data_IF_838708534635
#
_entry.id   IF_838708534635
#
_cell.length_a   1.000
_cell.length_b   1.000
_cell.length_c   1.000
_cell.angle_alpha   90.00
_cell.angle_beta   90.00
_cell.angle_gamma   90.00
#
_symmetry.space_group_name_H-M   'P 1'
#
loop_
_entity.id
_entity.type
_entity.pdbx_description
1 polymer ?
#
# COMPACT_ATOMS: atom_id res chain seq x y z
N UNK A 1 2.64 -2.16 16.56
CA UNK A 1 1.67 -1.42 16.64
C UNK A 1 0.96 -1.57 14.92
N UNK A 2 0.46 -1.99 14.73
CA UNK A 2 -0.72 -1.92 13.18
C UNK A 2 -1.91 -0.64 13.40
N UNK A 3 -1.42 0.19 14.19
CA UNK A 3 -2.66 1.38 14.45
C UNK A 3 -1.83 2.83 14.06
N UNK A 4 -1.99 3.72 12.96
CA UNK A 4 -1.52 4.81 12.83
C UNK A 4 -1.56 5.71 13.92
N UNK A 5 -2.51 5.21 14.72
CA UNK A 5 -2.90 5.99 16.35
C UNK A 5 -2.11 5.69 17.60
N UNK A 6 -0.76 6.34 17.70
CA UNK A 6 0.20 6.18 18.68
C UNK A 6 0.49 7.46 19.39
N UNK A 7 -0.14 8.17 20.30
CA UNK A 7 0.44 9.23 21.08
C UNK A 7 1.87 8.63 21.78
N UNK A 8 3.12 9.64 20.96
CA UNK A 8 4.29 9.45 21.78
C UNK A 8 4.50 10.72 22.64
N UNK A 9 4.83 10.41 24.01
CA UNK A 9 5.24 11.40 24.58
C UNK A 9 6.47 11.51 24.00
N UNK A 10 6.50 12.86 23.25
CA UNK A 10 8.24 13.15 22.61
C UNK A 10 8.98 14.59 23.51
N UNK A 11 9.61 14.54 24.80
CA UNK A 11 10.41 15.57 25.43
C UNK A 11 12.03 15.97 24.60
N UNK A 12 11.85 17.01 23.69
CA UNK A 12 12.97 17.01 22.71
C UNK A 12 12.79 17.53 21.64
N UNK A 13 13.73 18.14 21.31
CA UNK A 13 13.62 19.08 19.88
C UNK A 13 13.43 18.17 18.59
N UNK A 14 12.84 18.17 17.59
CA UNK A 14 12.45 17.39 16.30
C UNK A 14 13.91 18.58 15.66
N UNK A 15 14.46 17.23 14.89
CA UNK A 15 15.84 17.19 14.10
C UNK A 15 15.52 16.81 12.82
N UNK A 16 15.61 17.42 11.36
CA UNK A 16 15.58 17.10 10.47
C UNK A 16 16.79 15.87 9.96
N UNK A 17 16.68 14.39 10.22
CA UNK A 17 17.79 13.75 9.75
C UNK A 17 17.99 13.48 8.91
N UNK A 18 16.88 13.53 8.05
CA UNK A 18 17.10 12.55 6.74
C UNK A 18 15.98 13.50 5.36
N UNK A 19 16.62 14.04 4.58
CA UNK A 19 15.60 14.24 3.45
C UNK A 19 15.84 13.37 1.96
N UNK A 20 14.83 13.10 2.01
CA UNK A 20 14.23 12.47 0.10
C UNK A 20 14.04 13.33 -0.85
N UNK A 21 14.47 13.06 -1.62
CA UNK A 21 14.27 13.02 -3.50
C UNK A 21 13.42 12.43 -3.78
N UNK A 22 12.17 12.25 -4.45
CA UNK A 22 11.85 11.66 -5.52
C UNK A 22 10.73 12.73 -6.17
N UNK A 23 10.07 11.95 -7.18
CA UNK A 23 9.21 12.98 -8.23
C UNK A 23 7.98 13.41 -7.64
N UNK A 24 7.39 14.52 -8.10
CA UNK A 24 6.27 14.89 -7.90
C UNK A 24 5.30 14.23 -8.18
N UNK A 25 4.00 13.69 -7.29
CA UNK A 25 2.42 13.07 -6.99
C UNK A 25 1.55 14.35 -7.79
N UNK A 26 1.24 14.55 -8.83
CA UNK A 26 0.64 15.45 -9.15
C UNK A 26 -1.21 15.54 -8.45
N UNK A 27 -1.68 14.00 -7.65
CA UNK A 27 -2.58 14.41 -7.24
C UNK A 27 -2.49 13.91 -5.73
N UNK A 28 -1.83 14.76 -5.05
CA UNK A 28 -1.59 15.15 -3.58
C UNK A 28 -2.73 15.42 -2.69
N UNK A 29 -3.35 16.22 -3.40
CA UNK A 29 -4.72 17.21 -2.90
C UNK A 29 -5.84 16.66 -2.66
N UNK A 30 -5.83 15.22 -3.26
CA UNK A 30 -7.26 14.20 -2.65
C UNK A 30 -6.56 12.88 -2.31
N UNK A 31 -5.42 12.63 -2.05
CA UNK A 31 -4.91 11.32 -1.71
C UNK A 31 -3.34 11.39 -0.89
N UNK A 32 -3.57 11.06 0.57
CA UNK A 32 -1.99 11.39 1.42
C UNK A 32 -1.21 9.99 1.13
N UNK A 33 -0.25 10.01 0.43
CA UNK A 33 0.43 8.78 -0.11
C UNK A 33 1.12 8.28 1.46
N UNK A 34 0.68 7.01 1.21
CA UNK A 34 1.39 5.85 2.35
C UNK A 34 3.01 5.62 2.73
N UNK A 35 3.69 6.19 3.35
CA UNK A 35 5.50 5.91 3.30
C UNK A 35 5.06 4.95 3.98
N UNK A 36 5.83 3.96 4.10
CA UNK A 36 6.17 2.92 4.58
C UNK A 36 7.52 2.77 5.34
N UNK A 37 7.82 2.58 6.63
CA UNK A 37 8.54 2.61 7.36
C UNK A 37 9.31 1.05 7.77
N UNK A 38 10.53 0.65 7.20
CA UNK A 38 10.84 -0.98 8.14
C UNK A 38 12.56 -1.10 7.87
N UNK A 39 12.68 -1.65 9.22
CA UNK A 39 14.59 -1.87 9.46
C UNK A 39 14.66 -0.50 9.28
N UNK A 40 14.56 0.78 9.22
CA UNK A 40 15.80 1.72 8.67
C UNK A 40 15.39 2.18 7.31
N UNK A 41 14.87 1.64 6.61
CA UNK A 41 14.33 1.53 5.47
C UNK A 41 12.99 2.43 5.06
N UNK A 42 12.99 3.27 3.80
CA UNK A 42 11.73 3.87 3.86
C UNK A 42 11.36 3.57 2.36
N UNK A 43 10.30 3.05 2.20
CA UNK A 43 9.43 2.85 1.05
C UNK A 43 8.57 3.83 0.78
N UNK A 44 8.33 4.26 -0.67
CA UNK A 44 7.01 5.16 -1.34
C UNK A 44 7.35 4.99 -2.64
N UNK A 45 6.47 5.62 -3.41
CA UNK A 45 5.93 5.48 -5.01
C UNK A 45 5.61 6.95 -5.53
N UNK A 46 6.05 7.12 -7.11
CA UNK A 46 5.84 8.05 -8.14
C UNK A 46 5.06 8.31 -8.40
N UNK A 47 4.59 9.17 -9.00
CA UNK A 47 3.43 9.71 -9.97
C UNK A 47 3.09 8.51 -11.14
N UNK A 48 4.29 7.75 -11.68
CA UNK A 48 4.06 6.19 -12.56
C UNK A 48 3.81 5.01 -11.64
N UNK A 49 3.76 5.08 -10.72
CA UNK A 49 3.66 3.89 -9.82
C UNK A 49 5.19 3.11 -9.55
N UNK A 50 6.02 3.63 -9.67
CA UNK A 50 7.23 2.93 -9.50
C UNK A 50 7.66 3.09 -8.02
N UNK A 51 7.88 1.68 -7.39
CA UNK A 51 8.05 1.83 -5.92
C UNK A 51 9.71 2.28 -5.57
N UNK A 52 9.96 2.86 -5.00
CA UNK A 52 11.20 3.47 -4.56
C UNK A 52 11.87 2.98 -2.98
N UNK A 53 12.74 2.00 -2.69
CA UNK A 53 13.27 2.14 -1.35
C UNK A 53 14.62 2.78 -1.22
N UNK A 54 14.83 3.28 0.00
CA UNK A 54 15.93 4.09 0.23
C UNK A 54 15.95 3.83 1.67
N UNK A 55 17.81 3.79 2.01
CA UNK A 55 18.41 3.25 3.61
C UNK A 55 18.10 4.82 4.76
N UNK A 56 18.60 4.39 5.99
CA UNK A 56 18.66 5.76 6.65
C UNK A 56 19.43 6.72 6.06
N UNK A 57 20.13 6.66 5.58
CA UNK A 57 21.27 7.90 4.54
C UNK A 57 20.69 8.54 3.52
N UNK A 58 19.25 8.27 3.20
CA UNK A 58 18.57 8.76 1.95
C UNK A 58 19.56 8.37 1.04
N UNK A 59 20.14 7.47 0.33
CA UNK A 59 20.50 6.78 -0.73
C UNK A 59 19.25 5.83 -1.18
N UNK A 60 19.09 5.95 -2.42
CA UNK A 60 18.33 4.69 -2.98
C UNK A 60 18.97 3.59 -3.59
N UNK A 61 18.47 2.96 -2.89
CA UNK A 61 18.59 1.23 -3.00
C UNK A 61 17.72 0.71 -3.95
N UNK A 62 16.72 0.72 -4.24
CA UNK A 62 15.96 0.17 -5.66
C UNK A 62 15.36 1.09 -5.78
N UNK A 63 14.64 0.87 -7.47
CA UNK A 63 13.08 1.37 -7.80
C UNK A 63 13.34 0.15 -8.91
N UNK A 64 11.81 0.22 -8.91
CA UNK A 64 10.77 -0.72 -9.93
C UNK A 64 9.38 -0.54 -10.22
N UNK A 65 9.41 -0.86 -11.29
CA UNK A 65 7.94 -0.33 -11.53
C UNK A 65 7.18 -1.93 -12.61
N UNK A 66 6.51 -2.04 -12.38
CA UNK A 66 5.50 -3.70 -13.01
C UNK A 66 3.99 -3.10 -13.53
N UNK A 67 4.12 -1.76 -14.14
CA UNK A 67 2.94 -1.11 -14.85
C UNK A 67 3.47 -1.25 -16.21
N UNK A 68 2.52 -1.36 -17.41
CA UNK A 68 3.30 -0.94 -18.79
C UNK A 68 2.97 0.22 -19.26
N UNK A 69 3.22 0.79 -20.22
CA UNK A 69 3.31 2.12 -20.98
C UNK A 69 2.31 2.95 -20.62
N UNK A 70 0.96 2.23 -21.07
CA UNK A 70 -0.16 2.77 -21.02
C UNK A 70 -0.35 2.35 -19.50
N UNK A 71 -0.56 1.91 -18.97
CA UNK A 71 -1.17 2.37 -17.41
C UNK A 71 -0.31 3.33 -16.30
N UNK A 72 1.05 3.44 -16.78
CA UNK A 72 1.74 4.81 -16.27
C UNK A 72 1.64 5.73 -16.61
N UNK A 73 0.67 6.40 -17.91
CA UNK A 73 -0.01 7.29 -17.84
C UNK A 73 -1.13 7.42 -17.20
N UNK A 74 -1.84 6.79 -16.36
CA UNK A 74 -3.14 6.62 -15.64
C UNK A 74 -2.68 6.87 -14.58
N UNK A 75 -1.31 7.43 -14.14
CA UNK A 75 -1.11 7.64 -12.62
C UNK A 75 -1.39 6.63 -11.68
N UNK A 76 -0.62 5.83 -11.43
CA UNK A 76 -1.44 4.70 -10.55
C UNK A 76 -1.18 5.20 -9.23
N UNK A 77 -2.04 5.07 -8.03
CA UNK A 77 -1.77 5.53 -6.61
C UNK A 77 -2.23 4.21 -5.91
N UNK A 78 -0.97 4.22 -5.06
CA UNK A 78 -0.43 2.94 -4.63
C UNK A 78 -0.66 2.69 -3.07
N UNK A 79 -1.51 1.92 -2.87
CA UNK A 79 -1.84 1.49 -0.88
C UNK A 79 -0.62 0.25 -1.27
N UNK A 80 0.29 0.80 0.05
CA UNK A 80 1.42 -0.20 0.40
C UNK A 80 1.46 -0.66 1.84
N UNK A 81 1.49 -1.69 2.22
CA UNK A 81 1.78 -2.67 3.31
C UNK A 81 2.89 -3.84 3.60
N UNK A 82 3.80 -3.48 4.67
CA UNK A 82 5.11 -4.26 4.85
C UNK A 82 4.35 -5.58 5.65
N UNK A 83 5.04 -6.85 5.40
CA UNK A 83 4.28 -7.82 6.28
C UNK A 83 5.55 -9.26 5.73
N UNK A 84 6.68 -9.02 7.51
CA UNK A 84 7.99 -9.96 6.88
C UNK A 84 8.70 -9.45 5.80
N UNK A 85 9.05 -10.43 4.46
CA UNK A 85 9.91 -10.44 3.57
C UNK A 85 8.96 -9.38 2.68
N UNK A 86 7.43 -9.54 2.18
CA UNK A 86 6.71 -8.85 1.46
C UNK A 86 5.99 -7.59 1.22
N UNK A 87 6.03 -6.92 0.70
CA UNK A 87 5.77 -5.76 0.19
C UNK A 87 4.51 -5.64 -0.43
N UNK A 88 3.54 -5.31 -0.15
CA UNK A 88 2.17 -5.81 -0.67
C UNK A 88 1.65 -4.52 -1.33
N UNK A 89 0.89 -4.74 -2.38
CA UNK A 89 0.38 -2.81 -2.78
C UNK A 89 -0.90 -3.49 -3.55
N UNK A 90 -1.84 -2.41 -3.55
CA UNK A 90 -3.05 -2.61 -3.83
C UNK A 90 -3.15 -1.25 -4.86
N UNK A 91 -3.77 -0.85 -5.89
CA UNK A 91 -3.96 -0.06 -6.73
C UNK A 91 -5.37 0.86 -6.95
N UNK A 92 -5.22 1.62 -7.50
CA UNK A 92 -6.66 2.45 -8.19
C UNK A 92 -7.02 2.34 -9.65
N UNK A 93 -6.15 1.04 -9.67
CA UNK A 93 -6.28 0.37 -11.26
C UNK A 93 -6.58 -0.57 -11.41
N UNK A 94 -7.15 -1.34 -9.80
CA UNK A 94 -7.89 -2.91 -10.04
C UNK A 94 -6.39 -4.15 -9.52
N UNK A 95 -4.99 -3.44 -9.15
CA UNK A 95 -4.19 -3.93 -9.42
C UNK A 95 -3.69 -4.68 -7.98
N UNK A 96 -3.19 -5.77 -7.85
CA UNK A 96 -2.89 -5.80 -6.46
C UNK A 96 -1.51 -6.94 -6.91
N UNK A 97 -0.68 -7.09 -5.86
CA UNK A 97 0.70 -7.51 -6.39
C UNK A 97 1.56 -7.67 -4.82
N UNK A 98 2.47 -8.47 -4.84
CA UNK A 98 3.57 -8.89 -3.74
C UNK A 98 5.09 -8.21 -4.26
N UNK A 99 5.74 -7.98 -3.89
CA UNK A 99 7.74 -7.92 -3.86
C UNK A 99 7.98 -8.48 -2.96
N UNK A 100 9.22 -8.76 -2.69
CA UNK A 100 10.75 -9.65 -1.93
C UNK A 100 10.95 -7.56 -1.74
N UNK A 101 10.62 -7.22 -0.42
CA UNK A 101 10.88 -6.02 0.54
C UNK A 101 12.65 -5.53 0.45
N UNK A 102 13.27 -6.75 0.19
CA UNK A 102 14.63 -6.54 0.05
C UNK A 102 15.03 -5.97 -1.55
N UNK A 103 14.60 -7.17 -2.35
CA UNK A 103 15.15 -6.96 -4.00
C UNK A 103 14.06 -6.27 -4.50
N UNK A 104 12.72 -6.11 -4.43
CA UNK A 104 12.13 -5.53 -5.16
C UNK A 104 11.82 -6.40 -6.21
N UNK A 105 11.80 -7.56 -6.20
CA UNK A 105 11.48 -8.36 -7.49
C UNK A 105 10.20 -9.03 -6.99
N UNK A 106 9.45 -9.33 -8.19
CA UNK A 106 7.73 -9.22 -8.01
C UNK A 106 7.81 -10.95 -8.02
N UNK A 107 7.33 -11.35 -6.89
CA UNK A 107 6.89 -12.50 -5.93
C UNK A 107 5.38 -12.77 -6.79
N UNK A 108 4.44 -12.31 -6.96
CA UNK A 108 3.10 -12.41 -7.37
C UNK A 108 2.54 -11.11 -8.24
N UNK A 109 1.57 -11.45 -9.34
CA UNK A 109 1.19 -10.06 -9.53
C UNK A 109 -0.51 -10.77 -9.73
N UNK A 110 -1.34 -9.86 -9.79
CA UNK A 110 -3.21 -9.99 -10.03
C UNK A 110 -3.78 -8.91 -10.49
N UNK A 111 -5.20 -9.38 -10.87
CA UNK A 111 -6.39 -8.19 -11.25
C UNK A 111 -7.47 -8.30 -10.78
N UNK A 112 -7.65 -7.24 -9.61
CA UNK A 112 -9.64 -7.45 -9.13
C UNK A 112 -10.61 -7.03 -10.43
N UNK A 113 -11.81 -7.15 -10.12
CA UNK A 113 -12.83 -6.84 -10.68
C UNK A 113 -13.08 -5.15 -10.58
N UNK A 114 -12.43 -4.38 -9.24
CA UNK A 114 -12.72 -3.11 -9.26
C UNK A 114 -11.88 -2.75 -8.39
N UNK A 115 -11.38 -1.15 -8.85
CA UNK A 115 -10.08 -0.37 -7.42
C UNK A 115 -10.24 -0.45 -6.28
N UNK A 116 -9.25 -0.74 -6.09
CA UNK A 116 -8.87 -0.67 -4.23
C UNK A 116 -9.57 0.72 -3.65
N UNK A 117 -10.12 0.42 -2.22
CA UNK A 117 -10.74 2.11 -1.78
C UNK A 117 -10.24 1.73 -0.18
N UNK A 118 -9.17 0.93 0.27
CA UNK A 118 -8.97 0.47 1.26
C UNK A 118 -7.61 1.04 2.16
N UNK A 119 -7.26 0.91 2.63
CA UNK A 119 -5.96 0.65 3.58
C UNK A 119 -5.91 -1.11 3.68
N UNK A 120 -4.37 -1.61 3.43
CA UNK A 120 -4.38 -3.21 3.15
C UNK A 120 -3.73 -3.43 4.61
N UNK A 121 -4.76 -4.46 4.61
CA UNK A 121 -4.46 -5.39 6.36
C UNK A 121 -3.91 -6.60 6.33
N UNK A 122 -3.04 -6.75 7.63
CA UNK A 122 -2.42 -8.43 6.90
C UNK A 122 -2.46 -9.00 8.44
N UNK A 123 -3.15 -10.34 8.30
CA UNK A 123 -3.09 -10.96 9.74
C UNK A 123 -3.01 -12.50 8.66
N UNK A 124 -2.79 -12.94 10.06
CA UNK A 124 -1.85 -14.85 9.80
C UNK A 124 -1.61 -15.07 8.33
N UNK A 125 -1.11 -14.49 7.45
CA UNK A 125 -0.73 -14.69 6.03
C UNK A 125 -1.93 -14.40 5.57
N UNK A 126 -2.35 -13.52 5.65
CA UNK A 126 -3.71 -12.95 5.06
C UNK A 126 -3.99 -11.61 4.30
N UNK A 127 -4.41 -11.19 3.47
CA UNK A 127 -4.05 -9.70 2.91
C UNK A 127 -6.40 -9.57 3.25
N UNK A 128 -6.63 -8.46 3.55
CA UNK A 128 -7.71 -7.93 3.95
C UNK A 128 -7.52 -6.36 3.33
N UNK A 129 -8.55 -6.47 2.40
CA UNK A 129 -9.04 -5.12 1.68
C UNK A 129 -10.17 -4.68 1.22
N UNK A 130 -10.23 -3.65 0.97
CA UNK A 130 -11.85 -3.04 0.36
C UNK A 130 -11.51 -2.28 -0.72
N UNK A 131 -12.52 -3.16 -2.41
CA UNK A 131 -12.86 -2.14 -3.09
C UNK A 131 -13.76 -1.51 -3.42
N UNK A 132 -13.56 -0.59 -4.55
CA UNK A 132 -14.68 0.26 -4.73
C UNK A 132 -15.83 0.00 -5.22
N UNK A 133 -16.73 -1.16 -5.12
CA UNK A 133 -17.93 -2.05 -4.83
C UNK A 133 -18.07 -2.21 -3.25
N UNK A 134 -17.32 -1.90 -2.49
CA UNK A 134 -17.66 -1.94 -1.40
C UNK A 134 -17.68 -3.53 -0.78
N UNK A 135 -16.90 -4.26 -1.77
CA UNK A 135 -16.41 -5.32 -1.33
C UNK A 135 -15.44 -5.58 -0.30
N UNK A 136 -15.69 -6.57 0.77
CA UNK A 136 -14.25 -6.79 1.72
C UNK A 136 -13.70 -8.07 1.28
N UNK A 137 -12.50 -8.03 0.39
CA UNK A 137 -11.90 -8.81 0.08
C UNK A 137 -10.44 -9.74 0.98
N UNK A 138 -10.12 -11.37 1.26
CA UNK A 138 -9.29 -11.47 1.95
C UNK A 138 -8.57 -12.37 0.64
N UNK A 139 -7.53 -12.21 0.81
CA UNK A 139 -6.57 -13.04 -0.29
C UNK A 139 -5.18 -13.48 0.86
N UNK A 140 -4.76 -14.64 -0.15
CA UNK A 140 -3.20 -15.29 0.51
C UNK A 140 -2.47 -14.44 0.19
N UNK A 141 -1.44 -14.32 1.16
CA UNK A 141 0.08 -13.13 1.16
C UNK A 141 0.52 -14.15 0.21
N UNK A 142 0.77 -15.47 0.41
CA UNK A 142 1.72 -16.12 -0.54
C UNK A 142 1.78 -16.22 -2.22
N UNK A 143 0.48 -16.26 -2.78
CA UNK A 143 0.17 -16.31 -3.98
C UNK A 143 -0.96 -15.10 -4.28
N UNK A 144 -1.34 -14.28 -3.79
CA UNK A 144 -2.63 -13.49 -3.79
C UNK A 144 -3.93 -13.97 -4.54
N UNK A 145 -3.91 -15.46 -3.95
CA UNK A 145 -5.12 -16.00 -4.40
C UNK A 145 -6.58 -15.54 -3.18
N UNK A 146 -7.52 -15.14 -3.94
CA UNK A 146 -8.77 -14.72 -3.55
C UNK A 146 -9.25 -16.49 -2.49
N UNK A 147 -9.26 -15.87 -1.14
CA UNK A 147 -9.90 -16.70 0.11
C UNK A 147 -11.11 -17.05 0.30
N UNK A 148 -11.63 -15.49 0.24
CA UNK A 148 -13.07 -15.42 0.41
C UNK A 148 -13.21 -13.62 0.09
N UNK A 149 -14.96 -13.65 -0.24
CA UNK A 149 -14.95 -11.90 0.41
C UNK A 149 -16.39 -11.57 0.62
N UNK A 150 -16.66 -10.76 1.21
CA UNK A 150 -18.03 -10.47 1.62
C UNK A 150 -18.23 -9.35 1.35
N UNK A 151 -19.38 -9.11 0.48
CA UNK A 151 -20.24 -8.12 0.23
C UNK A 151 -21.17 -7.64 0.87
N UNK A 152 -21.31 -5.98 1.03
CA UNK A 152 -21.78 -5.40 1.75
C UNK A 152 -23.20 -5.20 1.27
N UNK A 153 -24.55 -5.04 1.85
CA UNK A 153 -25.50 -4.65 1.09
C UNK A 153 -25.43 -3.40 0.17
N UNK A 154 -26.35 -3.67 -1.10
CA UNK A 154 -26.82 -3.44 -2.09
C UNK A 154 -26.78 -1.41 -1.52
N UNK A 155 -26.09 -0.86 -1.13
CA UNK A 155 -25.52 0.27 -1.08
C UNK A 155 -25.43 1.41 -2.66
N UNK A 156 -26.03 2.46 -3.32
CA UNK A 156 -26.11 3.20 -4.28
C UNK A 156 -25.03 3.81 -4.04
N UNK A 157 -24.57 4.02 -2.67
CA UNK A 157 -23.54 5.15 -2.07
C UNK A 157 -21.99 4.53 -2.39
N UNK A 158 -20.79 5.11 -2.96
CA UNK A 158 -20.07 4.31 -3.02
C UNK A 158 -19.05 5.59 -2.38
N UNK A 159 -18.11 4.86 -1.14
CA UNK A 159 -17.50 6.06 -0.26
C UNK A 159 -16.35 6.53 -1.26
N UNK A 160 -16.44 7.73 -1.22
CA UNK A 160 -15.20 8.86 -2.22
C UNK A 160 -13.92 8.65 -1.23
N UNK A 161 -14.05 8.71 -0.21
CA UNK A 161 -12.88 8.07 1.10
C UNK A 161 -12.09 7.23 0.90
N UNK A 162 -10.95 7.04 1.38
CA UNK A 162 -10.06 5.82 1.50
C UNK A 162 -10.50 5.22 2.94
N UNK A 163 -11.29 3.98 2.98
CA UNK A 163 -11.74 3.05 4.10
C UNK A 163 -10.93 2.86 4.54
N UNK A 164 -10.76 2.86 6.21
CA UNK A 164 -9.50 1.92 7.09
C UNK A 164 -10.67 0.58 7.64
N UNK A 165 -9.38 -0.09 7.92
CA UNK A 165 -9.75 -1.47 8.15
C UNK A 165 -8.95 -1.15 9.78
N UNK A 166 -9.39 -2.20 10.36
CA UNK A 166 -9.18 -2.59 11.85
C UNK A 166 -9.39 -3.97 11.84
N UNK A 167 -8.39 -4.72 12.24
CA UNK A 167 -8.60 -6.31 13.19
C UNK A 167 -8.34 -5.87 14.56
N UNK A 168 -9.12 -6.76 14.87
CA UNK A 168 -9.88 -7.40 16.53
C UNK A 168 -9.41 -8.36 16.78
N UNK A 169 -9.11 -8.89 17.93
CA UNK A 169 -9.25 -9.98 18.53
C UNK A 169 -9.61 -11.26 17.23
N UNK A 170 -8.43 -10.93 16.35
CA UNK A 170 -8.71 -12.21 15.32
C UNK A 170 -9.77 -11.93 13.91
N UNK A 171 -11.09 -11.29 14.23
CA UNK A 171 -11.37 -10.05 13.49
C UNK A 171 -11.61 -9.30 12.90
#
# INVERSE_FOLDING_TARGET
LSNNYGSLNYDGDLKVISKYNFSKIDNFNRFEPEIIFNNKNLFFFDNKGSILKFDASSKLIWKKNYYSRSEKKLKPILSMFNSGNYLIIADNLAKYYAVDIKSGDLLWMKNNIAPFNSQIKVHKNNIFVIDFQNVLRCYSIVDGKELWNIRTDNSFVKSQKKLSLIIYKDK
#
